data_IF_902207845664
#
_entry.id   IF_902207845664
#
_cell.length_a   1.000
_cell.length_b   1.000
_cell.length_c   1.000
_cell.angle_alpha   90.00
_cell.angle_beta   90.00
_cell.angle_gamma   90.00
#
_symmetry.space_group_name_H-M   'P 1'
#
loop_
_entity.id
_entity.type
_entity.pdbx_description
1 polymer ?
#
# COMPACT_ATOMS: atom_id res chain seq x y z
N UNK A 1 -22.86 27.33 36.16
CA UNK A 1 -21.92 27.00 36.01
C UNK A 1 -21.33 25.74 35.73
N UNK A 2 -22.25 24.72 36.57
CA UNK A 2 -21.70 23.62 36.70
C UNK A 2 -21.61 22.77 35.00
N UNK A 3 -23.51 23.66 34.54
CA UNK A 3 -23.56 23.25 32.73
C UNK A 3 -22.65 23.90 32.19
N UNK A 4 -21.91 24.64 32.57
CA UNK A 4 -20.72 25.70 31.25
C UNK A 4 -19.73 24.88 31.51
N UNK A 5 -18.81 24.15 32.26
CA UNK A 5 -17.91 22.94 33.02
C UNK A 5 -18.19 21.99 31.99
N UNK A 6 -19.40 20.99 31.71
CA UNK A 6 -19.46 20.25 31.23
C UNK A 6 -19.64 20.24 29.77
N UNK A 7 -20.25 21.33 29.17
CA UNK A 7 -19.95 21.74 27.81
C UNK A 7 -18.39 21.65 27.01
N UNK A 8 -17.71 22.55 28.03
CA UNK A 8 -16.37 22.73 27.76
C UNK A 8 -15.49 21.11 27.96
N UNK A 9 -15.82 20.39 28.47
CA UNK A 9 -15.40 19.18 29.12
C UNK A 9 -15.90 18.13 27.78
N UNK A 10 -17.17 18.12 27.59
CA UNK A 10 -17.47 17.55 25.85
C UNK A 10 -16.76 18.05 24.76
N UNK A 11 -16.58 19.29 24.93
CA UNK A 11 -16.18 19.59 23.57
C UNK A 11 -14.56 18.89 23.47
N UNK A 12 -14.03 19.21 24.76
CA UNK A 12 -12.63 19.20 24.94
C UNK A 12 -12.36 17.21 24.24
N UNK A 13 -13.88 16.22 24.77
CA UNK A 13 -13.58 15.08 24.43
C UNK A 13 -13.84 15.18 22.87
N UNK A 14 -14.86 15.87 21.86
CA UNK A 14 -14.87 16.02 20.85
C UNK A 14 -13.26 15.78 19.97
N UNK A 15 -13.07 17.21 20.34
CA UNK A 15 -11.75 17.77 20.02
C UNK A 15 -10.39 16.41 19.84
N UNK A 16 -10.63 15.59 21.04
CA UNK A 16 -9.44 14.63 21.02
C UNK A 16 -9.86 13.55 20.03
N UNK A 17 -11.04 13.52 20.22
CA UNK A 17 -11.11 12.17 19.48
C UNK A 17 -11.03 12.65 17.91
N UNK A 18 -11.74 13.61 17.32
CA UNK A 18 -11.55 14.07 16.02
C UNK A 18 -10.49 14.00 15.87
N UNK A 19 -8.54 14.29 16.72
CA UNK A 19 -7.43 14.16 16.34
C UNK A 19 -7.23 13.14 16.13
N UNK A 20 -7.69 11.86 16.84
CA UNK A 20 -7.01 10.37 16.74
C UNK A 20 -8.50 10.02 15.29
N UNK A 21 -8.94 9.97 15.21
CA UNK A 21 -10.21 9.57 14.02
C UNK A 21 -9.17 9.61 13.01
N UNK A 22 -8.61 10.65 12.28
CA UNK A 22 -8.31 11.19 11.16
C UNK A 22 -6.62 9.65 10.90
N UNK A 23 -6.41 9.77 12.04
CA UNK A 23 -4.79 8.71 11.86
C UNK A 23 -5.49 7.00 11.80
N UNK A 24 -6.75 6.86 12.01
CA UNK A 24 -7.21 5.73 11.75
C UNK A 24 -8.06 5.64 10.37
N UNK A 25 -8.12 6.38 9.63
CA UNK A 25 -8.80 6.38 8.01
C UNK A 25 -7.19 6.41 7.45
N UNK A 26 -6.62 6.81 8.05
CA UNK A 26 -4.98 6.74 6.88
C UNK A 26 -4.36 5.00 7.25
N UNK A 27 -4.82 4.67 8.11
CA UNK A 27 -4.41 2.64 8.54
C UNK A 27 -5.06 2.39 7.59
N UNK A 28 -6.85 2.52 7.11
CA UNK A 28 -7.41 1.97 5.58
C UNK A 28 -6.41 1.80 4.30
N UNK A 29 -5.29 2.53 3.82
CA UNK A 29 -4.84 2.29 2.85
C UNK A 29 -3.79 1.63 3.11
N UNK A 30 -3.85 0.34 3.71
CA UNK A 30 -2.74 -0.89 3.81
C UNK A 30 -2.30 -1.36 2.22
N UNK A 31 -1.23 -2.17 2.42
CA UNK A 31 -0.57 -2.92 0.91
C UNK A 31 -2.08 -3.14 0.41
N UNK A 32 -2.38 -4.03 0.69
CA UNK A 32 -3.87 -4.97 0.51
C UNK A 32 -4.60 -4.10 -0.66
N UNK A 33 -5.15 -3.08 -0.12
CA UNK A 33 -5.75 -2.33 -0.19
C UNK A 33 -5.54 -1.69 -1.79
N UNK A 34 -4.17 -0.91 -1.57
CA UNK A 34 -3.53 -0.23 -2.76
C UNK A 34 -3.23 -1.30 -3.78
N UNK A 35 -2.47 -2.76 -3.21
CA UNK A 35 -2.32 -4.01 -4.50
C UNK A 35 -3.65 -4.17 -5.49
N UNK A 36 -5.14 -4.43 -4.83
CA UNK A 36 -6.15 -4.49 -5.04
C UNK A 36 -6.26 -3.47 -6.57
N UNK A 37 -6.00 -1.98 -5.68
CA UNK A 37 -6.73 -1.19 -6.90
C UNK A 37 -5.66 -0.69 -7.70
N UNK A 38 -4.53 -0.90 -7.82
CA UNK A 38 -3.19 -0.33 -8.69
C UNK A 38 -2.58 -1.73 -9.50
N UNK A 39 -2.65 -2.76 -8.63
CA UNK A 39 -1.92 -4.08 -9.23
C UNK A 39 -2.38 -5.56 -9.74
N UNK A 40 -3.44 -5.70 -9.27
CA UNK A 40 -4.36 -7.03 -9.23
C UNK A 40 -5.12 -6.85 -10.77
N UNK A 41 -5.27 -5.75 -11.35
CA UNK A 41 -5.39 -5.90 -12.78
C UNK A 41 -4.83 -6.66 -13.91
N UNK A 42 -3.19 -6.99 -13.73
CA UNK A 42 -2.19 -7.23 -14.41
C UNK A 42 -1.62 -8.49 -13.65
N UNK A 43 -1.35 -8.49 -12.19
CA UNK A 43 -0.86 -9.63 -11.60
C UNK A 43 -1.94 -10.57 -10.92
N UNK A 44 -2.89 -10.26 -11.10
CA UNK A 44 -4.27 -10.93 -10.64
C UNK A 44 -4.70 -10.79 -8.93
N UNK A 45 -5.60 -11.11 -8.39
CA UNK A 45 -5.81 -11.14 -6.85
C UNK A 45 -4.65 -12.12 -6.07
N UNK A 46 -4.28 -13.21 -7.19
CA UNK A 46 -3.48 -13.90 -6.09
C UNK A 46 -2.20 -14.13 -6.42
N UNK A 47 -1.92 -13.13 -7.04
CA UNK A 47 0.20 -12.12 -7.25
C UNK A 47 0.33 -13.67 -8.21
N UNK A 48 -0.53 -14.60 -9.11
CA UNK A 48 0.36 -15.42 -9.82
C UNK A 48 0.68 -14.66 -10.81
N UNK A 49 0.52 -14.19 -11.52
CA UNK A 49 0.29 -13.10 -12.58
C UNK A 49 -0.32 -13.77 -13.89
N UNK A 50 -0.06 -13.64 -15.18
CA UNK A 50 -0.92 -13.75 -15.92
C UNK A 50 0.28 -14.44 -17.00
N UNK A 51 0.29 -15.52 -17.54
CA UNK A 51 1.68 -16.00 -17.94
C UNK A 51 1.31 -16.03 -19.77
N UNK A 52 0.29 -16.12 -19.99
CA UNK A 52 -0.36 -16.09 -21.31
C UNK A 52 -0.02 -13.88 -22.25
N UNK A 53 -0.01 -13.72 -20.96
CA UNK A 53 -0.16 -11.85 -21.28
C UNK A 53 1.24 -11.82 -20.78
N UNK A 54 2.59 -12.78 -20.48
CA UNK A 54 3.75 -12.10 -20.28
C UNK A 54 3.83 -11.27 -19.12
N UNK A 55 2.78 -11.59 -18.20
CA UNK A 55 3.42 -11.08 -16.77
C UNK A 55 3.31 -12.03 -15.86
N UNK A 56 4.64 -11.24 -14.84
CA UNK A 56 5.32 -12.52 -14.29
C UNK A 56 4.45 -12.41 -12.85
N UNK A 57 4.54 -13.87 -12.40
CA UNK A 57 4.04 -14.03 -10.97
C UNK A 57 4.73 -13.30 -9.83
N UNK A 58 4.09 -12.64 -9.29
CA UNK A 58 5.15 -12.16 -7.83
C UNK A 58 5.29 -12.90 -6.77
N UNK A 59 4.98 -14.18 -6.82
CA UNK A 59 5.27 -15.22 -5.68
C UNK A 59 5.94 -15.85 -6.32
N UNK A 60 6.41 -16.03 -7.63
CA UNK A 60 7.72 -17.22 -8.27
C UNK A 60 8.77 -16.75 -7.67
N UNK A 61 9.72 -18.19 -7.69
CA UNK A 61 11.07 -17.63 -7.29
C UNK A 61 11.71 -16.86 -8.18
N UNK A 62 11.45 -16.24 -8.82
CA UNK A 62 12.70 -15.14 -9.39
C UNK A 62 12.35 -13.84 -8.94
N UNK A 63 10.94 -13.40 -8.37
CA UNK A 63 10.17 -12.52 -7.60
C UNK A 63 10.75 -12.47 -6.22
N UNK A 64 10.96 -13.68 -5.47
CA UNK A 64 11.50 -13.87 -4.34
C UNK A 64 13.11 -13.31 -4.22
N UNK A 65 13.87 -13.89 -5.15
CA UNK A 65 15.20 -13.39 -5.17
C UNK A 65 15.59 -12.12 -5.43
N UNK A 66 14.56 -10.87 -5.64
CA UNK A 66 14.59 -9.47 -5.52
C UNK A 66 14.86 -9.04 -4.10
N UNK A 67 16.02 -8.27 -3.84
CA UNK A 67 16.09 -7.49 -2.45
C UNK A 67 15.14 -6.64 -2.39
N UNK A 68 14.69 -6.13 -0.94
CA UNK A 68 13.38 -5.28 -0.68
C UNK A 68 13.66 -3.83 -1.67
N UNK A 69 14.91 -3.56 -1.56
CA UNK A 69 15.54 -2.03 -2.63
C UNK A 69 14.79 -2.56 -4.11
N UNK A 70 14.91 -3.74 -4.96
CA UNK A 70 15.12 -3.89 -6.06
C UNK A 70 13.57 -4.07 -6.21
N UNK A 71 12.61 -4.62 -4.96
CA UNK A 71 11.32 -4.56 -5.37
C UNK A 71 10.37 -3.07 -5.44
N UNK A 72 10.92 -2.60 -4.75
CA UNK A 72 10.25 -1.52 -4.09
C UNK A 72 10.47 -0.51 -5.22
N UNK A 73 11.91 -1.03 -6.08
CA UNK A 73 12.20 0.12 -7.26
C UNK A 73 11.57 -0.11 -8.39
N UNK A 74 11.42 -1.31 -8.23
CA UNK A 74 10.76 -1.93 -9.75
C UNK A 74 8.95 -1.54 -9.50
N UNK A 75 8.07 -1.27 -8.34
CA UNK A 75 6.98 -1.03 -8.27
C UNK A 75 7.41 0.67 -8.48
N UNK A 76 8.40 1.51 -7.86
CA UNK A 76 8.35 2.86 -7.56
C UNK A 76 8.59 3.71 -9.00
N UNK A 77 9.54 2.65 -9.91
CA UNK A 77 10.27 3.72 -11.47
C UNK A 77 10.18 2.64 -12.31
N UNK A 78 10.09 1.31 -12.13
CA UNK A 78 9.42 0.32 -13.56
C UNK A 78 10.74 -0.69 -13.07
N UNK A 79 11.70 -0.68 -12.31
CA UNK A 79 13.02 -1.39 -12.11
C UNK A 79 13.76 -1.15 -13.41
N UNK A 80 14.89 -2.52 -13.21
CA UNK A 80 15.75 -2.19 -14.45
C UNK A 80 15.59 -1.96 -15.57
N UNK A 81 14.11 -2.24 -15.45
CA UNK A 81 13.87 -2.25 -16.74
C UNK A 81 13.17 -1.24 -17.74
N UNK A 82 13.24 -0.07 -16.74
CA UNK A 82 12.27 1.02 -16.81
C UNK A 82 11.20 0.86 -17.64
N UNK A 83 9.83 0.06 -16.90
CA UNK A 83 8.56 -0.10 -17.21
C UNK A 83 7.77 1.17 -17.18
N UNK A 84 7.31 1.51 -18.06
CA UNK A 84 6.72 2.91 -17.85
C UNK A 84 5.01 2.81 -17.34
N UNK A 85 4.49 0.99 -17.35
CA UNK A 85 3.69 0.84 -16.16
C UNK A 85 3.47 0.70 -15.14
N UNK A 86 4.62 0.47 -14.31
CA UNK A 86 5.25 0.68 -13.29
C UNK A 86 5.62 1.56 -12.46
N UNK A 87 5.95 2.94 -13.03
CA UNK A 87 6.48 3.88 -12.28
C UNK A 87 5.48 4.58 -11.25
N UNK A 88 5.02 4.05 -10.63
CA UNK A 88 4.05 4.53 -9.33
C UNK A 88 4.11 5.58 -8.75
N UNK A 89 5.77 6.15 -8.30
CA UNK A 89 6.23 7.09 -7.76
C UNK A 89 5.75 8.14 -8.84
N UNK A 90 5.82 8.42 -9.73
CA UNK A 90 5.72 9.41 -11.05
C UNK A 90 4.08 9.94 -11.05
N UNK A 91 2.87 8.14 -10.58
CA UNK A 91 1.47 8.47 -10.93
C UNK A 91 1.00 9.01 -9.25
N UNK A 92 1.94 9.44 -8.46
CA UNK A 92 1.04 9.86 -7.23
C UNK A 92 1.05 9.27 -6.19
N UNK A 93 1.88 7.76 -6.34
CA UNK A 93 1.78 6.57 -5.03
C UNK A 93 3.04 7.02 -3.96
N UNK A 94 2.48 7.58 -2.92
CA UNK A 94 3.89 7.68 -2.01
C UNK A 94 4.55 6.84 -1.57
N UNK A 95 5.85 7.22 -0.95
CA UNK A 95 7.05 6.13 -0.83
C UNK A 95 6.22 5.55 0.20
N UNK A 96 5.19 5.76 1.43
CA UNK A 96 5.00 4.54 2.32
C UNK A 96 4.03 3.45 1.63
N UNK A 97 3.32 4.19 0.56
CA UNK A 97 2.07 3.14 -0.07
C UNK A 97 2.93 2.11 -1.23
N UNK A 98 4.26 2.69 -1.45
CA UNK A 98 4.74 2.03 -2.25
C UNK A 98 5.45 0.62 -1.24
N UNK A 99 6.34 1.33 0.05
CA UNK A 99 6.88 0.33 0.87
C UNK A 99 5.65 -0.81 1.27
N UNK A 100 4.51 -0.43 1.43
CA UNK A 100 3.17 -1.10 2.15
C UNK A 100 3.21 -2.18 1.17
N UNK A 101 3.16 -1.86 -0.10
CA UNK A 101 2.40 -2.80 -1.63
C UNK A 101 3.83 -4.22 -1.27
N UNK A 102 4.71 -3.33 -1.29
CA UNK A 102 6.47 -4.14 -1.15
C UNK A 102 6.45 -5.30 0.16
N UNK A 103 6.35 -4.77 1.24
CA UNK A 103 5.75 -5.83 2.19
C UNK A 103 4.48 -6.39 2.63
N UNK A 104 3.38 -6.30 1.28
CA UNK A 104 2.16 -7.15 1.14
C UNK A 104 2.65 -8.10 0.29
N UNK A 105 3.40 -7.74 -0.84
CA UNK A 105 3.86 -9.23 -1.83
C UNK A 105 4.83 -10.21 -0.93
N UNK A 106 5.47 -9.33 0.15
CA UNK A 106 6.11 -10.40 0.93
C UNK A 106 5.73 -11.47 1.65
N UNK A 107 4.83 -10.72 2.28
CA UNK A 107 4.12 -11.54 3.13
C UNK A 107 2.92 -12.69 2.07
N UNK A 108 2.88 -12.32 1.13
CA UNK A 108 1.97 -13.09 -0.19
C UNK A 108 3.71 -14.71 -0.52
N UNK A 109 4.50 -14.00 -0.27
CA UNK A 109 5.37 -14.78 -0.72
C UNK A 109 5.74 -16.08 0.17
N UNK A 110 5.32 -15.70 1.55
CA UNK A 110 5.99 -16.98 2.78
C UNK A 110 4.70 -17.50 2.82
N UNK A 111 3.77 -17.32 2.19
CA UNK A 111 2.62 -18.41 2.41
C UNK A 111 2.71 -19.57 1.45
#
# INVERSE_FOLDING_TARGET
>A
MKTFKLVIFIIMIAVALFLILPNLSWAADDGATVYKAKCAACHGTDLAGKPAAKIPGLVSDDCKKLSDEDLTDAIANGGKRKKASHAFADKGMSPDQIKMVASYIRDAQKK
#
